data_IF_766470805286
#
_entry.id   IF_766470805286
#
_cell.length_a   1.000
_cell.length_b   1.000
_cell.length_c   1.000
_cell.angle_alpha   90.00
_cell.angle_beta   90.00
_cell.angle_gamma   90.00
#
_symmetry.space_group_name_H-M   'P 1'
#
loop_
_entity.id
_entity.type
_entity.pdbx_description
1 polymer ?
#
# COMPACT_ATOMS: atom_id res chain seq x y z
N UNK A 1 -0.51 -6.41 24.16
CA UNK A 1 -0.08 -7.93 23.51
C UNK A 1 0.09 -7.51 22.08
N UNK A 2 1.07 -8.33 22.14
CA UNK A 2 1.97 -8.78 20.92
C UNK A 2 0.98 -9.46 19.77
N UNK A 3 1.08 -8.68 18.91
CA UNK A 3 -0.40 -9.53 18.00
C UNK A 3 0.67 -10.23 16.82
N UNK A 4 0.11 -11.42 16.76
CA UNK A 4 1.01 -12.54 16.19
C UNK A 4 0.74 -12.17 14.24
N UNK A 5 1.85 -12.40 13.92
CA UNK A 5 1.98 -12.14 12.28
C UNK A 5 0.47 -13.46 11.58
N UNK A 6 0.42 -12.52 10.83
CA UNK A 6 -0.78 -13.17 9.85
C UNK A 6 -0.79 -14.05 8.33
N UNK A 7 -1.07 -14.67 8.10
CA UNK A 7 -0.64 -15.24 6.52
C UNK A 7 -1.97 -14.58 5.87
N UNK A 8 -1.91 -14.07 4.85
CA UNK A 8 -2.58 -13.58 3.19
C UNK A 8 -2.43 -13.38 2.61
N UNK A 9 -2.56 -14.36 0.55
CA UNK A 9 -2.39 -13.93 -0.33
C UNK A 9 -0.58 -14.35 -0.18
N UNK A 10 0.14 -15.44 0.35
CA UNK A 10 1.06 -16.65 0.48
C UNK A 10 2.42 -15.49 1.09
N UNK A 11 1.92 -14.14 1.53
CA UNK A 11 2.46 -13.68 2.40
C UNK A 11 1.94 -13.84 4.21
N UNK A 12 3.64 -13.47 4.82
CA UNK A 12 3.39 -13.16 6.02
C UNK A 12 3.29 -11.36 6.34
N UNK A 13 2.46 -10.89 7.05
CA UNK A 13 1.68 -9.81 7.65
C UNK A 13 2.11 -9.42 8.98
N UNK A 14 3.19 -8.10 9.35
CA UNK A 14 3.34 -7.90 10.84
C UNK A 14 2.34 -7.28 10.99
N UNK A 15 1.24 -6.40 10.83
CA UNK A 15 0.19 -5.58 10.66
C UNK A 15 -0.84 -5.57 9.74
N UNK A 16 -1.60 -5.07 9.77
CA UNK A 16 -2.94 -4.47 8.81
C UNK A 16 -4.24 -4.71 9.98
N UNK A 17 -4.95 -3.90 9.43
CA UNK A 17 -6.30 -3.91 9.65
C UNK A 17 -7.36 -4.31 9.12
N UNK A 18 -8.71 -4.72 9.17
CA UNK A 18 -10.16 -4.99 8.39
C UNK A 18 -9.56 -4.00 7.01
N UNK A 19 -9.36 -2.98 7.08
CA UNK A 19 -9.17 -2.07 6.08
C UNK A 19 -8.24 -2.49 4.95
N UNK A 20 -6.65 -2.84 5.58
CA UNK A 20 -6.00 -3.17 4.35
C UNK A 20 -6.24 -4.51 4.20
N UNK A 21 -6.78 -5.84 5.12
CA UNK A 21 -7.41 -6.53 4.08
C UNK A 21 -8.40 -6.77 2.94
N UNK A 22 -8.97 -6.00 3.33
CA UNK A 22 -10.26 -5.37 2.11
C UNK A 22 -9.71 -4.87 0.63
N UNK A 23 -8.65 -4.01 0.86
CA UNK A 23 -7.97 -3.86 0.13
C UNK A 23 -6.53 -4.32 -0.31
N UNK A 24 -6.49 -5.19 -0.24
CA UNK A 24 -5.10 -6.39 -0.59
C UNK A 24 -6.15 -7.47 -1.27
N UNK A 25 -7.40 -7.83 -1.30
CA UNK A 25 -8.41 -8.91 -1.44
C UNK A 25 -9.20 -7.88 -2.65
N UNK A 26 -8.50 -6.51 -2.91
CA UNK A 26 -9.55 -6.13 -4.17
C UNK A 26 -10.92 -5.68 -3.72
N UNK A 27 -11.42 -5.85 -2.58
CA UNK A 27 -12.88 -6.11 -2.47
C UNK A 27 -13.49 -4.42 -1.86
N UNK A 28 -13.81 -3.81 -3.18
CA UNK A 28 -14.35 -2.37 -3.32
C UNK A 28 -15.68 -2.36 -2.49
N UNK A 29 -16.45 -3.52 -2.34
CA UNK A 29 -17.69 -3.07 -1.57
C UNK A 29 -17.42 -2.66 0.01
N UNK A 30 -16.31 -3.74 0.23
CA UNK A 30 -16.24 -4.22 1.38
C UNK A 30 -14.98 -2.93 2.54
N UNK A 31 -14.51 -2.17 1.33
CA UNK A 31 -13.62 -0.99 1.76
C UNK A 31 -14.48 0.41 1.86
N UNK A 32 -15.41 0.31 0.93
CA UNK A 32 -16.18 1.45 1.24
C UNK A 32 -17.21 1.00 2.47
N UNK A 33 -17.56 -0.20 2.43
CA UNK A 33 -18.23 -0.34 3.84
C UNK A 33 -17.77 0.23 5.27
N UNK A 34 -16.30 -0.02 5.22
CA UNK A 34 -15.48 -0.29 6.38
C UNK A 34 -15.10 1.28 7.06
N UNK A 35 -15.05 2.05 5.76
CA UNK A 35 -15.17 3.97 5.92
C UNK A 35 -16.21 4.48 5.81
N UNK A 36 -17.38 4.19 5.60
CA UNK A 36 -18.61 4.61 5.79
C UNK A 36 -18.63 3.77 7.30
N UNK A 37 -18.51 3.12 7.95
CA UNK A 37 -17.97 2.85 9.81
C UNK A 37 -16.91 3.33 9.94
N UNK A 38 -16.30 4.70 9.99
CA UNK A 38 -15.55 5.24 10.01
C UNK A 38 -13.68 4.35 10.05
N UNK A 39 -13.95 3.65 9.79
CA UNK A 39 -12.48 3.13 9.53
C UNK A 39 -11.51 3.85 8.75
N UNK A 40 -10.15 4.76 9.32
CA UNK A 40 -9.56 5.53 8.27
C UNK A 40 -8.67 4.76 7.09
N UNK A 41 -8.70 5.60 6.39
CA UNK A 41 -8.74 5.60 4.96
C UNK A 41 -6.95 5.20 4.92
N UNK A 42 -6.54 5.62 5.61
CA UNK A 42 -4.72 6.08 5.87
C UNK A 42 -4.33 5.06 6.94
N UNK A 43 -5.21 3.63 7.20
CA UNK A 43 -4.79 2.71 8.52
C UNK A 43 -3.58 2.43 7.84
N UNK A 44 -2.12 2.06 8.82
CA UNK A 44 -0.72 1.79 8.54
C UNK A 44 -1.02 0.00 8.05
N UNK A 45 -0.14 -0.30 7.50
CA UNK A 45 0.19 -1.81 7.84
C UNK A 45 1.59 -2.39 8.03
N UNK A 46 2.24 -3.20 7.96
CA UNK A 46 3.67 -3.77 7.61
C UNK A 46 3.90 -5.15 7.46
N UNK A 47 4.40 -5.71 6.82
CA UNK A 47 5.09 -7.09 6.28
C UNK A 47 6.40 -7.09 6.44
N UNK A 48 7.33 -8.19 6.14
CA UNK A 48 8.48 -8.73 5.96
C UNK A 48 9.09 -8.61 4.51
N UNK A 49 9.56 -7.69 4.06
CA UNK A 49 10.21 -7.79 2.59
C UNK A 49 11.83 -7.82 2.19
N UNK A 50 11.84 -8.33 1.28
CA UNK A 50 13.93 -8.16 0.66
C UNK A 50 14.47 -9.48 1.35
N UNK A 51 15.87 -9.66 0.87
CA UNK A 51 16.22 -10.94 1.50
C UNK A 51 16.73 -10.99 2.99
N UNK A 52 16.77 -10.13 3.05
CA UNK A 52 17.06 -9.44 4.70
C UNK A 52 15.95 -9.80 6.21
N UNK A 53 14.67 -10.10 5.14
CA UNK A 53 13.02 -9.86 5.88
C UNK A 53 13.04 -8.82 6.77
N UNK A 54 13.43 -7.48 6.19
CA UNK A 54 13.46 -6.21 6.79
C UNK A 54 11.63 -5.97 7.36
N UNK A 55 11.36 -5.12 8.01
CA UNK A 55 10.08 -4.67 8.06
C UNK A 55 9.57 -3.57 6.95
N UNK A 56 8.74 -3.36 5.98
CA UNK A 56 8.62 -2.54 5.73
C UNK A 56 7.30 -2.45 5.57
N UNK A 57 6.74 -0.83 5.88
CA UNK A 57 5.36 -0.44 6.43
C UNK A 57 4.96 0.27 5.45
N UNK A 58 3.52 1.07 5.75
CA UNK A 58 2.77 1.99 4.57
C UNK A 58 1.51 2.05 5.01
N UNK A 59 0.61 3.04 4.70
CA UNK A 59 -0.61 3.15 4.70
C UNK A 59 -1.51 2.07 3.45
N UNK A 60 -3.00 1.85 3.41
CA UNK A 60 -3.22 0.99 3.07
C UNK A 60 -3.36 0.87 1.31
N UNK A 61 -3.37 2.13 1.00
CA UNK A 61 -3.27 2.50 -0.21
C UNK A 61 -2.32 1.90 -1.19
N UNK A 62 -0.67 1.62 -0.19
CA UNK A 62 0.33 1.37 -0.85
C UNK A 62 -0.21 -0.30 -0.89
N UNK A 63 -1.15 -0.97 -0.39
CA UNK A 63 -1.18 -2.12 -0.40
C UNK A 63 -1.95 -3.20 -1.52
N UNK A 64 -2.72 -2.04 -2.35
CA UNK A 64 -3.51 -2.35 -3.45
C UNK A 64 -2.29 -2.39 -4.56
N UNK A 65 -1.48 -1.54 -4.55
CA UNK A 65 -0.59 -1.65 -5.70
C UNK A 65 0.05 -2.92 -6.39
N UNK A 66 0.78 -3.85 -5.63
CA UNK A 66 1.16 -4.95 -6.15
C UNK A 66 0.10 -5.80 -7.17
N UNK A 67 -1.14 -5.57 -6.76
CA UNK A 67 -2.21 -5.81 -7.83
C UNK A 67 -2.63 -5.54 -8.76
N UNK A 68 -1.96 -4.70 -8.95
CA UNK A 68 -2.43 -3.24 -10.33
C UNK A 68 -3.75 -3.09 -10.40
N UNK A 69 -4.46 -3.48 -9.58
CA UNK A 69 -6.17 -2.94 -9.36
C UNK A 69 -6.19 -1.74 -8.80
N UNK A 70 -6.46 -0.68 -10.57
CA UNK A 70 -6.05 0.51 -10.61
C UNK A 70 -7.53 1.26 -9.80
N UNK A 71 -9.00 0.28 -9.64
CA UNK A 71 -10.29 0.78 -9.61
C UNK A 71 -10.05 0.39 -7.51
N UNK A 72 -9.17 -0.47 -7.19
CA UNK A 72 -8.92 -0.12 -6.02
C UNK A 72 -8.50 1.18 -5.17
N UNK A 73 -7.59 1.80 -6.17
CA UNK A 73 -6.76 2.83 -5.83
C UNK A 73 -7.69 4.03 -5.97
N UNK A 74 -8.14 3.90 -6.94
CA UNK A 74 -9.32 4.92 -7.22
C UNK A 74 -10.26 5.48 -5.84
N UNK A 75 -11.29 4.12 -5.64
CA UNK A 75 -12.17 3.66 -4.23
C UNK A 75 -11.14 4.92 -3.27
N UNK A 76 -10.49 4.18 -2.66
CA UNK A 76 -9.42 4.59 -1.65
C UNK A 76 -9.26 6.19 -2.03
N UNK A 77 -8.98 6.41 -2.75
CA UNK A 77 -8.74 8.12 -3.51
C UNK A 77 -10.31 8.56 -2.84
N UNK A 78 -11.18 8.12 -3.55
CA UNK A 78 -12.54 8.69 -3.09
C UNK A 78 -13.20 9.06 -1.77
N UNK A 79 -12.52 7.79 -1.08
CA UNK A 79 -12.42 7.39 0.27
C UNK A 79 -11.20 8.46 1.08
N UNK A 80 -10.95 9.36 0.79
CA UNK A 80 -9.70 10.57 0.97
C UNK A 80 -8.75 9.57 1.44
N UNK A 81 -8.16 8.46 1.15
CA UNK A 81 -6.44 7.85 1.11
C UNK A 81 -6.03 8.65 0.65
N UNK A 82 -4.75 9.27 1.43
CA UNK A 82 -3.87 9.72 1.48
C UNK A 82 -2.79 9.64 -0.38
N UNK A 83 -2.78 10.09 -1.31
CA UNK A 83 -2.19 9.63 -2.29
C UNK A 83 -0.51 9.38 -2.63
N UNK A 84 -0.17 10.99 -1.87
CA UNK A 84 1.33 11.59 -1.48
C UNK A 84 1.85 10.68 -0.97
N UNK A 85 0.80 10.01 0.47
CA UNK A 85 1.69 9.29 1.65
C UNK A 85 2.99 8.08 1.09
N UNK A 86 4.19 8.07 1.69
CA UNK A 86 5.60 7.48 1.38
C UNK A 86 5.71 6.18 2.31
N UNK A 87 6.25 4.96 2.21
CA UNK A 87 5.94 3.73 3.24
C UNK A 87 7.11 4.34 3.70
N UNK A 88 7.85 3.19 4.49
CA UNK A 88 8.73 3.29 5.55
C UNK A 88 10.52 3.57 4.68
N UNK A 89 10.29 3.22 3.76
CA UNK A 89 11.54 3.42 2.76
C UNK A 89 11.63 4.65 2.11
N UNK A 90 10.75 5.52 2.43
CA UNK A 90 10.75 6.85 1.16
C UNK A 90 9.94 6.58 -0.36
N UNK A 91 9.53 5.36 -0.29
CA UNK A 91 8.95 4.97 -1.73
C UNK A 91 7.53 5.45 -1.41
N UNK A 92 6.74 6.80 -2.50
CA UNK A 92 5.74 6.79 -2.77
C UNK A 92 5.04 5.69 -3.85
N UNK A 93 3.88 5.96 -4.49
CA UNK A 93 2.60 5.04 -5.04
C UNK A 93 3.20 5.28 -6.48
N UNK A 94 3.98 5.89 -6.84
CA UNK A 94 4.37 6.24 -8.14
C UNK A 94 5.70 5.26 -8.33
N UNK A 95 6.79 5.48 -7.17
CA UNK A 95 8.04 4.37 -7.15
C UNK A 95 7.36 2.96 -7.33
N UNK A 96 6.90 2.75 -6.36
CA UNK A 96 6.34 1.44 -6.20
C UNK A 96 5.59 1.13 -6.79
N UNK A 97 4.75 1.54 -7.88
CA UNK A 97 3.57 1.62 -9.03
C UNK A 97 4.65 1.27 -10.24
N UNK A 98 6.02 2.00 -10.29
CA UNK A 98 6.87 1.59 -11.23
C UNK A 98 7.46 0.00 -11.00
N UNK A 99 7.91 0.05 -9.84
CA UNK A 99 9.06 -1.32 -9.40
C UNK A 99 8.45 -2.80 -9.43
N UNK A 100 6.64 -2.51 -9.46
CA UNK A 100 5.70 -3.39 -9.63
C UNK A 100 5.48 -3.49 -11.30
N UNK A 101 5.74 -2.62 -12.21
CA UNK A 101 5.51 -2.42 -13.32
C UNK A 101 3.90 -2.14 -13.80
N UNK A 102 3.07 -1.61 -12.54
CA UNK A 102 1.26 -1.22 -12.77
C UNK A 102 1.38 -0.16 -13.74
N UNK A 103 1.41 -0.38 -14.82
CA UNK A 103 1.07 0.79 -15.68
C UNK A 103 -0.15 1.47 -15.83
N UNK A 104 -1.62 0.89 -15.33
CA UNK A 104 -2.57 1.40 -14.82
C UNK A 104 -2.62 2.21 -13.57
N UNK A 105 -2.15 2.40 -12.75
CA UNK A 105 -2.04 2.84 -11.39
C UNK A 105 -1.06 3.87 -11.52
N UNK A 106 -0.10 3.49 -12.46
CA UNK A 106 1.31 4.31 -12.68
C UNK A 106 0.68 5.92 -13.21
N UNK A 107 -0.12 5.72 -14.37
CA UNK A 107 -0.86 6.61 -15.09
C UNK A 107 -1.72 7.57 -14.55
N UNK A 108 -2.39 6.74 -13.50
CA UNK A 108 -3.79 7.45 -12.75
C UNK A 108 -3.08 8.44 -11.85
N UNK A 109 -1.81 7.85 -11.05
CA UNK A 109 -1.28 8.67 -9.88
C UNK A 109 -0.69 9.42 -10.77
N UNK A 110 0.09 9.56 -11.81
CA UNK A 110 0.65 10.77 -12.61
C UNK A 110 -0.58 12.36 -12.83
N UNK A 111 -1.70 11.71 -13.35
CA UNK A 111 -2.85 12.29 -13.54
C UNK A 111 -3.24 13.27 -12.29
N UNK A 112 -3.23 12.35 -10.80
CA UNK A 112 -3.25 13.10 -9.87
C UNK A 112 -2.53 13.82 -9.04
N UNK A 113 -1.07 14.20 -10.09
CA UNK A 113 0.15 15.01 -9.94
C UNK A 113 1.21 14.54 -8.76
N UNK A 114 0.93 12.81 -8.49
CA UNK A 114 1.77 12.66 -7.66
C UNK A 114 3.33 12.99 -8.30
N UNK A 115 4.50 13.06 -7.63
CA UNK A 115 5.73 13.44 -7.37
C UNK A 115 6.39 11.70 -8.69
N UNK A 116 6.84 12.47 -9.50
CA UNK A 116 6.83 11.38 -10.90
C UNK A 116 8.57 11.17 -10.08
N UNK A 117 9.49 11.96 -9.64
CA UNK A 117 10.47 12.32 -9.39
C UNK A 117 11.35 11.47 -7.66
N UNK A 118 10.23 10.57 -6.80
CA UNK A 118 10.46 11.00 -5.63
C UNK A 118 11.87 9.60 -5.41
N UNK A 119 12.33 10.50 -4.90
CA UNK A 119 13.59 8.91 -4.29
C UNK A 119 13.31 8.12 -3.24
N UNK A 120 13.21 6.72 -3.30
CA UNK A 120 13.25 5.62 -2.22
C UNK A 120 14.18 5.29 -1.94
N UNK A 121 14.52 4.98 -0.71
CA UNK A 121 15.29 3.61 -0.14
C UNK A 121 15.20 2.24 -0.52
N UNK A 122 16.16 1.75 -1.41
CA UNK A 122 16.35 0.37 -1.55
C UNK A 122 16.35 -0.72 -0.22
N UNK A 123 15.30 -1.05 -0.35
CA UNK A 123 14.91 -2.20 0.37
C UNK A 123 16.23 -3.23 0.53
N UNK A 124 16.25 -3.59 -0.55
CA UNK A 124 18.17 -3.96 -0.23
C UNK A 124 19.44 -3.21 -0.37
N UNK A 125 19.07 -1.89 0.12
CA UNK A 125 20.26 -1.40 0.21
C UNK A 125 20.83 -2.04 1.63
N UNK A 126 21.83 -2.89 1.12
CA UNK A 126 22.44 -3.54 2.61
C UNK A 126 23.74 -2.62 2.99
N UNK A 127 23.66 -1.29 2.48
CA UNK A 127 25.09 -0.67 2.99
C UNK A 127 24.64 0.14 3.50
N UNK A 128 23.59 0.73 4.59
CA UNK A 128 23.30 1.00 6.06
C UNK A 128 22.92 0.03 6.73
#
# INVERSE_FOLDING_TARGET
>A
EEYKNFKLLGKEWVSGGPLTIAVLRGQIGTVRTLVSYKADPNTEYSFEAGAEQRIWSGTSIHAAVPSGNTDVIKELFKCNADLHSVGSNRANLVWQAAYFGQIGILKYLLDMHVEANFRARSQDDSLL
#
